data_IF_320021128302
#
_entry.id   IF_320021128302
#
_cell.length_a   1.000
_cell.length_b   1.000
_cell.length_c   1.000
_cell.angle_alpha   90.00
_cell.angle_beta   90.00
_cell.angle_gamma   90.00
#
_symmetry.space_group_name_H-M   'P 1'
#
loop_
_entity.id
_entity.type
_entity.pdbx_description
1 polymer ?
#
# COMPACT_ATOMS: atom_id res chain seq x y z
N UNK A 1 -7.63 -16.74 -12.31
CA UNK A 1 -7.99 -15.69 -11.96
C UNK A 1 -8.23 -14.56 -12.90
N UNK A 2 -9.15 -13.47 -13.09
CA UNK A 2 -9.44 -12.54 -13.95
C UNK A 2 -8.42 -11.46 -14.10
N UNK A 3 -7.84 -11.10 -13.52
CA UNK A 3 -6.57 -9.86 -13.63
C UNK A 3 -5.19 -10.59 -14.54
N UNK A 4 -5.04 -11.98 -14.33
CA UNK A 4 -4.17 -12.65 -14.91
C UNK A 4 -4.65 -12.84 -16.59
N UNK A 5 -5.41 -13.37 -17.17
CA UNK A 5 -6.28 -13.47 -18.13
C UNK A 5 -6.01 -12.07 -19.08
N UNK A 6 -6.72 -10.72 -18.11
CA UNK A 6 -6.03 -9.38 -18.64
C UNK A 6 -5.15 -9.13 -18.72
N UNK A 7 -4.20 -9.36 -18.09
CA UNK A 7 -2.74 -9.55 -18.02
C UNK A 7 -2.27 -9.88 -19.28
N UNK A 8 -2.54 -11.50 -19.66
CA UNK A 8 -2.33 -11.98 -20.71
C UNK A 8 -2.83 -11.83 -22.15
N UNK A 9 -3.65 -11.15 -22.24
CA UNK A 9 -4.51 -10.55 -23.16
C UNK A 9 -4.16 -9.55 -23.70
N UNK A 10 -3.64 -8.45 -23.12
CA UNK A 10 -2.76 -7.12 -22.78
C UNK A 10 -1.20 -7.39 -23.74
N UNK A 11 -1.48 -7.16 -24.95
CA UNK A 11 0.37 -7.05 -25.78
C UNK A 11 1.52 -6.15 -25.21
N UNK A 12 0.67 -5.11 -24.41
CA UNK A 12 1.58 -4.14 -23.71
C UNK A 12 2.04 -4.22 -22.31
N UNK A 13 2.05 -5.79 -21.93
CA UNK A 13 2.45 -5.85 -20.46
C UNK A 13 3.87 -6.57 -20.24
N UNK A 14 4.58 -5.19 -19.92
CA UNK A 14 5.83 -5.69 -19.37
C UNK A 14 6.85 -6.77 -18.24
N UNK A 15 5.07 -7.18 -17.72
CA UNK A 15 5.73 -8.23 -16.47
C UNK A 15 6.29 -9.25 -16.84
N UNK A 16 7.55 -9.84 -16.51
CA UNK A 16 8.73 -11.00 -16.71
C UNK A 16 7.85 -11.60 -16.58
N UNK A 17 7.07 -12.41 -15.83
CA UNK A 17 6.60 -13.51 -15.44
C UNK A 17 5.77 -13.74 -16.66
N UNK A 18 4.16 -12.80 -16.90
CA UNK A 18 3.32 -12.69 -17.80
C UNK A 18 4.28 -12.73 -19.12
N UNK A 19 5.09 -12.45 -19.53
CA UNK A 19 5.60 -12.57 -20.64
C UNK A 19 6.54 -14.34 -20.78
N UNK A 20 7.00 -14.77 -19.97
CA UNK A 20 7.38 -15.91 -19.97
C UNK A 20 5.99 -17.04 -20.08
N UNK A 21 4.86 -16.71 -19.18
CA UNK A 21 3.72 -17.29 -19.93
C UNK A 21 3.15 -17.05 -20.97
N UNK A 22 3.47 -16.48 -21.74
CA UNK A 22 2.61 -16.06 -23.23
C UNK A 22 3.75 -16.93 -24.23
N UNK A 23 5.39 -17.08 -23.85
CA UNK A 23 6.12 -17.82 -24.43
C UNK A 23 6.02 -19.27 -24.40
N UNK A 24 5.26 -19.51 -23.01
CA UNK A 24 5.00 -21.08 -22.93
C UNK A 24 3.33 -21.68 -23.64
N UNK A 25 2.23 -20.61 -23.65
CA UNK A 25 1.51 -20.74 -24.41
C UNK A 25 1.57 -20.78 -25.75
N UNK A 26 2.49 -20.21 -26.23
CA UNK A 26 2.81 -20.11 -27.68
C UNK A 26 3.47 -21.05 -28.47
N UNK A 27 4.29 -21.81 -27.31
CA UNK A 27 5.20 -22.92 -27.37
C UNK A 27 4.36 -23.84 -27.69
N UNK A 28 3.11 -24.60 -27.06
CA UNK A 28 1.84 -25.12 -27.40
C UNK A 28 1.57 -25.88 -29.34
N UNK A 29 1.47 -26.64 -29.48
CA UNK A 29 1.18 -27.11 -30.47
C UNK A 29 -0.70 -27.42 -30.79
N UNK A 30 -0.82 -27.41 -28.81
CA UNK A 30 -2.51 -27.76 -29.24
C UNK A 30 -3.04 -26.15 -28.98
N UNK A 31 -4.05 -26.14 -29.25
CA UNK A 31 -5.38 -25.30 -28.66
C UNK A 31 -5.71 -25.19 -27.13
N UNK A 32 -5.74 -24.23 -26.57
CA UNK A 32 -5.62 -23.80 -25.52
C UNK A 32 -6.75 -22.81 -25.09
N UNK A 33 -7.86 -23.12 -24.29
CA UNK A 33 -8.90 -21.85 -24.24
C UNK A 33 -8.58 -21.61 -22.70
N UNK A 34 -8.65 -20.27 -22.01
CA UNK A 34 -8.52 -20.03 -20.81
C UNK A 34 -10.12 -19.14 -20.49
N UNK A 35 -9.90 -19.43 -19.54
CA UNK A 35 -11.71 -19.16 -19.51
C UNK A 35 -11.77 -19.26 -17.75
N UNK A 36 -12.44 -17.44 -16.87
CA UNK A 36 -12.33 -17.59 -15.94
C UNK A 36 -13.70 -17.74 -15.46
N UNK A 37 -13.52 -18.41 -14.27
CA UNK A 37 -14.68 -19.24 -13.28
C UNK A 37 -14.77 -18.14 -12.14
N UNK A 38 -15.76 -17.81 -11.22
CA UNK A 38 -16.11 -16.92 -10.05
C UNK A 38 -15.84 -18.09 -8.98
N UNK A 39 -15.14 -17.42 -8.26
CA UNK A 39 -14.01 -18.39 -6.77
C UNK A 39 -15.25 -18.92 -5.75
N UNK A 40 -15.51 -19.66 -5.09
CA UNK A 40 -16.11 -20.06 -3.56
C UNK A 40 -17.62 -20.19 -4.25
N UNK A 41 -17.83 -20.92 -5.48
CA UNK A 41 -19.66 -21.09 -5.98
C UNK A 41 -20.38 -22.59 -5.88
N UNK A 42 -18.94 -23.29 -5.12
CA UNK A 42 -19.20 -24.50 -5.13
C UNK A 42 -18.75 -25.38 -6.66
N UNK A 43 -17.65 -24.62 -7.54
CA UNK A 43 -16.99 -25.34 -8.41
C UNK A 43 -16.01 -26.39 -8.48
N UNK A 44 -16.47 -28.11 -7.82
CA UNK A 44 -15.58 -28.95 -7.80
C UNK A 44 -14.08 -28.19 -8.39
N UNK A 45 -14.40 -28.76 -8.98
CA UNK A 45 -12.63 -28.29 -9.70
C UNK A 45 -11.55 -27.20 -9.52
N UNK A 46 -12.19 -26.43 -9.23
CA UNK A 46 -11.84 -24.70 -8.87
C UNK A 46 -11.78 -24.65 -7.36
N UNK A 47 -12.71 -25.46 -6.45
CA UNK A 47 -12.37 -25.06 -4.94
C UNK A 47 -11.21 -26.38 -4.80
N UNK A 48 -11.38 -27.51 -5.34
CA UNK A 48 -10.19 -28.15 -5.75
C UNK A 48 -8.77 -27.86 -5.31
N UNK A 49 -8.56 -26.81 -6.77
CA UNK A 49 -7.47 -26.14 -6.92
C UNK A 49 -6.69 -25.24 -5.85
N UNK A 50 -8.09 -24.32 -5.24
CA UNK A 50 -7.91 -23.60 -4.91
C UNK A 50 -7.25 -24.11 -3.50
N UNK A 51 -7.87 -25.41 -3.01
CA UNK A 51 -7.65 -25.84 -1.77
C UNK A 51 -6.12 -26.18 -1.90
N UNK A 52 -5.95 -27.15 -2.71
CA UNK A 52 -4.65 -27.31 -2.87
C UNK A 52 -3.28 -25.97 -2.95
N UNK A 53 -4.23 -25.18 -3.43
CA UNK A 53 -3.09 -23.87 -3.49
C UNK A 53 -2.73 -23.50 -1.99
N UNK A 54 -3.93 -23.25 -1.18
CA UNK A 54 -3.58 -22.90 0.29
C UNK A 54 -2.86 -24.01 1.04
N UNK A 55 -3.33 -25.08 0.34
CA UNK A 55 -2.09 -26.13 1.64
C UNK A 55 -0.69 -25.80 1.20
N UNK A 56 -0.57 -25.48 -0.11
CA UNK A 56 0.96 -25.45 -0.72
C UNK A 56 1.56 -24.16 0.04
N UNK A 57 0.71 -23.27 0.51
CA UNK A 57 1.36 -21.48 1.20
C UNK A 57 1.70 -22.25 2.76
N UNK A 58 0.97 -23.44 2.82
CA UNK A 58 1.41 -24.18 4.78
C UNK A 58 2.74 -25.09 4.71
N UNK A 59 3.64 -25.13 3.61
CA UNK A 59 4.75 -25.92 3.29
C UNK A 59 5.70 -25.28 3.47
N UNK A 60 6.51 -25.85 4.57
CA UNK A 60 8.25 -25.24 4.97
C UNK A 60 8.85 -25.23 4.30
N UNK A 61 8.97 -25.60 2.49
CA UNK A 61 9.58 -25.71 1.60
C UNK A 61 9.18 -24.47 0.53
N UNK A 62 10.29 -23.88 0.24
CA UNK A 62 10.05 -22.95 -0.61
C UNK A 62 10.64 -23.62 -2.10
N UNK A 63 9.48 -24.03 -2.83
CA UNK A 63 9.41 -24.58 -4.59
C UNK A 63 10.08 -23.29 -5.18
N UNK A 64 9.85 -21.86 -5.44
CA UNK A 64 10.33 -21.19 -6.22
C UNK A 64 10.93 -20.10 -5.11
N UNK A 65 11.81 -18.87 -5.42
CA UNK A 65 12.23 -17.77 -4.59
C UNK A 65 11.49 -17.04 -5.66
N UNK A 66 10.52 -16.49 -4.73
CA UNK A 66 10.06 -14.99 -5.44
C UNK A 66 10.81 -13.46 -4.74
N UNK A 67 11.10 -13.06 -5.29
CA UNK A 67 12.02 -11.79 -5.07
C UNK A 67 10.25 -10.87 -4.27
N UNK A 68 10.66 -10.44 -2.99
CA UNK A 68 10.41 -9.85 -1.85
C UNK A 68 9.52 -7.95 -2.70
N UNK A 69 8.60 -7.92 -3.00
CA UNK A 69 7.74 -6.71 -3.60
C UNK A 69 8.45 -5.31 -2.47
N UNK A 70 9.48 -4.80 -3.69
CA UNK A 70 9.56 -3.40 -2.47
C UNK A 70 8.66 -3.03 -1.87
N UNK A 71 6.76 -2.76 -2.73
CA UNK A 71 6.13 -2.13 -1.56
C UNK A 71 5.85 -3.05 -0.21
N UNK A 72 6.29 -4.32 -0.15
CA UNK A 72 6.21 -5.06 0.74
C UNK A 72 6.98 -4.08 1.89
N UNK A 73 8.52 -4.26 1.42
CA UNK A 73 9.19 -3.49 1.88
C UNK A 73 9.29 -2.53 3.08
N UNK A 74 8.89 -1.48 1.66
CA UNK A 74 8.21 -0.42 2.52
C UNK A 74 7.02 -0.13 3.37
N UNK A 75 6.18 -0.73 2.92
CA UNK A 75 5.17 -1.79 4.06
C UNK A 75 5.81 -1.48 5.76
N UNK A 76 6.76 -2.67 5.71
CA UNK A 76 7.32 -2.94 6.68
C UNK A 76 8.07 -1.54 7.68
N UNK A 77 9.08 -1.01 6.39
CA UNK A 77 9.97 0.28 6.85
C UNK A 77 8.89 1.33 7.50
N UNK A 78 7.88 1.55 6.93
CA UNK A 78 6.61 2.46 7.22
C UNK A 78 6.14 2.23 8.64
N UNK A 79 5.76 0.67 8.99
CA UNK A 79 5.13 0.47 10.31
C UNK A 79 6.16 0.21 11.50
N UNK A 80 7.51 0.11 11.20
CA UNK A 80 8.74 0.45 12.03
C UNK A 80 9.04 2.01 12.41
N UNK A 81 9.26 2.58 11.48
CA UNK A 81 9.04 3.84 11.82
C UNK A 81 7.94 5.05 12.57
N UNK A 82 6.71 3.93 12.42
CA UNK A 82 5.80 5.02 12.57
C UNK A 82 5.28 4.34 14.31
N UNK A 83 5.75 3.14 14.60
CA UNK A 83 6.23 2.19 16.39
C UNK A 83 6.90 3.17 17.02
N UNK A 84 8.28 3.36 16.21
CA UNK A 84 9.62 3.78 16.93
C UNK A 84 9.10 5.16 17.48
N UNK A 85 8.77 6.36 16.35
CA UNK A 85 7.90 7.00 16.72
C UNK A 85 7.04 7.41 18.43
N UNK A 86 5.95 6.47 17.86
CA UNK A 86 5.16 6.18 18.95
C UNK A 86 5.29 5.90 20.64
N UNK A 87 6.66 5.06 20.08
CA UNK A 87 7.19 4.86 21.89
C UNK A 87 7.61 5.85 21.76
N UNK A 88 8.46 6.90 21.60
CA UNK A 88 8.94 7.91 21.74
C UNK A 88 8.51 9.34 21.99
N UNK A 89 7.06 8.60 21.37
CA UNK A 89 6.06 10.22 21.97
C UNK A 89 5.51 9.27 23.21
N UNK A 90 5.24 8.42 23.37
CA UNK A 90 4.49 7.95 25.09
C UNK A 90 5.75 7.90 25.87
N UNK A 91 6.94 8.09 26.05
CA UNK A 91 8.33 8.25 26.55
C UNK A 91 8.42 9.77 26.87
N UNK A 92 8.20 10.99 26.08
CA UNK A 92 8.26 12.32 26.09
C UNK A 92 6.65 12.53 26.93
N UNK A 93 5.35 11.86 26.57
CA UNK A 93 4.57 12.12 27.36
C UNK A 93 4.07 11.15 28.68
N UNK A 94 5.01 10.41 29.22
CA UNK A 94 5.29 10.10 30.29
C UNK A 94 6.39 10.79 31.36
N UNK A 95 7.53 12.42 30.62
CA UNK A 95 8.20 12.89 31.42
C UNK A 95 7.56 14.43 31.13
N UNK A 96 6.62 14.34 30.31
CA UNK A 96 5.90 15.95 30.70
C UNK A 96 4.53 16.01 30.11
N UNK A 97 3.65 16.62 30.88
CA UNK A 97 1.97 17.11 31.05
C UNK A 97 1.45 16.26 29.74
N UNK A 98 0.29 15.54 30.20
CA UNK A 98 -0.68 15.07 29.67
C UNK A 98 -1.45 15.55 27.94
N UNK A 99 -1.06 16.71 28.07
CA UNK A 99 -2.01 17.67 27.17
C UNK A 99 -1.78 16.83 25.75
N UNK A 100 -0.95 16.35 25.00
CA UNK A 100 -0.33 15.46 23.82
C UNK A 100 -0.83 14.60 23.11
N UNK A 101 -1.94 14.56 22.16
CA UNK A 101 -2.74 13.63 21.67
C UNK A 101 -2.02 13.35 20.85
N UNK A 102 -2.18 11.41 21.24
CA UNK A 102 -1.70 11.01 19.96
C UNK A 102 -1.95 10.91 18.58
N UNK A 103 -0.75 10.82 17.56
CA UNK A 103 -1.54 10.36 16.50
C UNK A 103 -2.18 9.22 15.34
N UNK A 104 -2.28 8.70 15.75
CA UNK A 104 -3.34 7.50 15.93
C UNK A 104 -4.88 8.37 16.04
N UNK A 105 -5.17 9.12 16.58
CA UNK A 105 -6.10 9.61 17.03
C UNK A 105 -6.29 11.46 16.33
N UNK A 106 -5.63 11.40 15.42
CA UNK A 106 -5.30 12.50 14.05
C UNK A 106 -6.39 12.33 13.25
N UNK A 107 -7.61 13.02 13.29
CA UNK A 107 -8.51 12.77 12.12
C UNK A 107 -7.83 13.07 10.73
N UNK A 108 -8.15 12.00 9.99
CA UNK A 108 -7.53 12.24 8.90
C UNK A 108 -8.02 13.09 7.29
N UNK A 109 -9.42 13.28 8.31
CA UNK A 109 -9.44 14.49 7.52
C UNK A 109 -9.04 16.02 7.81
N UNK A 110 -8.71 16.59 7.04
CA UNK A 110 -8.41 17.91 7.96
C UNK A 110 -9.46 18.62 8.53
N UNK A 111 -9.60 19.07 10.21
CA UNK A 111 -10.40 19.55 10.46
C UNK A 111 -10.63 20.98 9.59
N UNK A 112 -12.01 21.16 9.33
CA UNK A 112 -12.31 22.72 8.69
C UNK A 112 -12.25 23.59 9.94
N UNK A 113 -10.97 23.85 10.18
CA UNK A 113 -10.02 24.95 11.05
C UNK A 113 -10.03 26.08 9.95
N UNK A 114 -10.41 27.20 10.16
CA UNK A 114 -10.11 28.43 9.50
C UNK A 114 -8.34 28.28 9.35
N UNK A 115 -7.72 29.10 8.56
CA UNK A 115 -6.35 29.36 8.39
C UNK A 115 -5.59 29.93 9.57
N UNK A 116 -6.79 30.69 9.89
CA UNK A 116 -5.83 31.51 11.11
C UNK A 116 -5.12 30.47 12.61
N UNK A 117 -6.75 29.92 12.68
CA UNK A 117 -6.60 28.43 13.95
C UNK A 117 -5.71 27.88 13.83
N UNK A 118 -5.51 27.11 12.30
CA UNK A 118 -4.45 26.43 12.40
C UNK A 118 -3.14 26.67 12.13
N UNK A 119 -3.18 28.01 12.25
CA UNK A 119 -1.69 28.71 12.58
C UNK A 119 -1.36 28.99 14.08
N UNK A 120 -2.63 29.45 14.72
CA UNK A 120 -2.85 29.78 15.99
C UNK A 120 -2.19 28.05 16.75
N UNK A 121 -2.83 26.94 16.48
CA UNK A 121 -2.81 26.02 16.84
C UNK A 121 -1.46 24.81 16.77
N UNK A 122 -0.84 25.28 15.64
CA UNK A 122 0.56 24.90 15.23
C UNK A 122 1.38 25.33 15.49
N UNK A 123 1.57 26.55 16.46
CA UNK A 123 2.57 27.38 16.76
C UNK A 123 3.41 27.89 15.88
N UNK A 124 3.17 28.19 13.92
CA UNK A 124 3.47 28.42 13.17
C UNK A 124 2.30 29.72 13.07
N UNK A 125 3.32 30.96 13.29
CA UNK A 125 2.71 32.13 12.79
C UNK A 125 2.39 32.16 11.65
N UNK A 126 1.69 33.44 11.13
CA UNK A 126 1.50 34.33 9.78
C UNK A 126 2.55 34.86 8.88
N UNK A 127 3.41 33.21 9.42
CA UNK A 127 5.07 33.86 8.25
C UNK A 127 4.87 33.92 6.89
N UNK A 128 4.86 35.31 6.43
CA UNK A 128 4.48 35.21 4.74
C UNK A 128 5.67 34.56 3.97
N UNK A 129 6.77 34.39 4.42
CA UNK A 129 7.91 32.92 3.93
C UNK A 129 7.37 31.88 3.74
N UNK A 130 7.07 31.31 4.77
CA UNK A 130 5.83 30.12 4.83
C UNK A 130 4.96 29.89 3.95
N UNK A 131 4.40 30.49 4.02
CA UNK A 131 3.08 30.91 2.85
C UNK A 131 3.11 31.03 1.85
N UNK A 132 4.74 32.03 1.31
CA UNK A 132 4.40 32.10 -0.19
C UNK A 132 5.22 30.41 -0.32
N UNK A 133 5.64 30.02 -0.06
CA UNK A 133 6.34 28.23 0.09
C UNK A 133 5.22 27.26 -0.47
N UNK A 134 4.27 27.13 0.37
CA UNK A 134 3.57 26.07 0.71
C UNK A 134 2.03 26.39 0.36
N UNK A 135 1.49 27.76 -0.07
CA UNK A 135 0.51 27.82 -0.05
C UNK A 135 0.23 29.43 -0.85
N UNK A 136 1.13 29.36 -1.98
CA UNK A 136 1.08 30.61 -2.63
C UNK A 136 0.59 32.18 -2.06
N UNK A 137 1.17 32.39 -0.48
CA UNK A 137 0.75 33.75 0.10
C UNK A 137 1.88 34.79 -0.55
N UNK A 138 1.22 35.76 -0.28
CA UNK A 138 2.15 37.14 -0.45
C UNK A 138 3.88 36.84 0.23
N UNK A 139 4.74 37.07 -0.11
CA UNK A 139 6.10 36.77 0.51
C UNK A 139 6.45 38.36 1.13
N UNK A 140 5.72 38.89 1.07
CA UNK A 140 5.57 40.72 2.15
C UNK A 140 4.67 40.12 2.87
N UNK A 141 4.77 41.01 4.26
CA UNK A 141 4.46 41.04 5.31
C UNK A 141 3.96 42.72 4.95
N UNK A 142 2.89 42.54 5.34
CA UNK A 142 2.02 44.07 5.47
C UNK A 142 1.65 44.60 6.73
#
# INVERSE_FOLDING_TARGET
SRSVLQALHNPNNIKRSIFHRKQLLNKSTATIELIWTRAHIGIHGNELADQYAKQATSRDTIDQNMYIPIRFIKKLLKHDILTEWQNHWVKIRLREEPSLRSMKDQPKKRTLGNFFLNQIITGHGAIASYQHKFFNGSSTCS
#
